data_IF_527453243343
#
_entry.id   IF_527453243343
#
_cell.length_a   1.000
_cell.length_b   1.000
_cell.length_c   1.000
_cell.angle_alpha   90.00
_cell.angle_beta   90.00
_cell.angle_gamma   90.00
#
_symmetry.space_group_name_H-M   'P 1'
#
loop_
_entity.id
_entity.type
_entity.pdbx_description
1 polymer ?
#
# COMPACT_ATOMS: atom_id res chain seq x y z
N UNK A 1 76.98 -50.68 -38.00
CA UNK A 1 76.39 -49.04 -38.40
C UNK A 1 75.38 -49.05 -36.77
N UNK A 2 75.85 -48.46 -35.80
CA UNK A 2 75.49 -47.15 -35.48
C UNK A 2 74.45 -46.57 -35.78
N UNK A 3 74.04 -46.15 -34.39
CA UNK A 3 74.77 -44.89 -33.66
C UNK A 3 73.82 -45.33 -32.14
N UNK A 4 74.82 -44.94 -30.90
CA UNK A 4 74.29 -44.26 -29.72
C UNK A 4 73.60 -42.85 -29.92
N UNK A 5 73.02 -42.52 -29.14
CA UNK A 5 73.09 -40.84 -28.80
C UNK A 5 72.11 -40.33 -27.36
N UNK A 6 72.75 -40.11 -26.08
CA UNK A 6 72.39 -39.67 -25.30
C UNK A 6 70.40 -38.74 -25.03
N UNK A 7 70.07 -39.06 -24.13
CA UNK A 7 69.61 -37.86 -23.25
C UNK A 7 69.42 -38.54 -21.44
N UNK A 8 71.41 -38.38 -20.80
CA UNK A 8 70.89 -38.51 -19.26
C UNK A 8 70.35 -36.95 -19.14
N UNK A 9 69.30 -36.42 -18.34
CA UNK A 9 68.93 -35.08 -17.72
C UNK A 9 68.61 -35.16 -16.53
N UNK A 10 69.61 -35.06 -15.39
CA UNK A 10 69.01 -35.18 -14.13
C UNK A 10 68.12 -34.30 -13.82
N UNK A 11 67.25 -35.71 -12.61
CA UNK A 11 66.61 -35.13 -11.47
C UNK A 11 67.11 -34.49 -10.52
N UNK A 12 67.51 -33.19 -10.39
CA UNK A 12 68.16 -32.41 -9.21
C UNK A 12 67.20 -32.33 -8.22
N UNK A 13 67.43 -33.34 -7.08
CA UNK A 13 66.76 -33.47 -5.55
C UNK A 13 66.92 -32.28 -5.30
N UNK A 14 65.72 -31.07 -5.20
CA UNK A 14 65.71 -29.97 -4.39
C UNK A 14 65.67 -30.18 -3.22
N UNK A 15 66.62 -30.41 -2.52
CA UNK A 15 66.65 -30.32 -0.97
C UNK A 15 65.62 -29.23 -0.16
N UNK A 16 64.31 -29.11 -0.17
CA UNK A 16 63.52 -28.57 0.92
C UNK A 16 64.23 -28.38 2.05
N UNK A 17 64.97 -26.58 1.98
CA UNK A 17 65.70 -26.62 3.41
C UNK A 17 64.54 -26.45 4.63
N UNK A 18 64.57 -27.75 5.37
CA UNK A 18 63.68 -27.81 6.53
C UNK A 18 64.05 -26.21 7.40
N UNK A 19 63.13 -25.03 7.36
CA UNK A 19 63.49 -24.00 8.48
C UNK A 19 62.61 -24.37 9.97
N UNK A 20 63.54 -24.73 10.52
CA UNK A 20 63.25 -24.70 12.19
C UNK A 20 62.54 -23.64 12.10
N UNK A 21 60.90 -24.09 12.34
CA UNK A 21 60.06 -23.34 13.14
C UNK A 21 60.27 -23.24 14.40
N UNK A 22 60.10 -21.85 14.56
CA UNK A 22 60.18 -21.03 16.32
C UNK A 22 59.10 -22.06 17.14
N UNK A 23 60.16 -22.09 18.20
CA UNK A 23 59.33 -23.01 19.17
C UNK A 23 57.44 -22.63 18.78
N UNK A 24 56.70 -23.88 18.86
CA UNK A 24 55.33 -23.38 18.73
C UNK A 24 54.95 -23.07 20.20
N UNK A 25 54.46 -22.68 20.76
CA UNK A 25 53.70 -22.39 21.62
C UNK A 25 52.68 -23.84 22.03
N UNK A 26 52.67 -24.84 22.33
CA UNK A 26 51.75 -25.79 22.66
C UNK A 26 50.53 -25.59 23.46
N UNK A 27 49.27 -25.70 23.45
CA UNK A 27 48.18 -26.01 23.97
C UNK A 27 47.14 -27.06 23.79
N UNK A 28 46.45 -27.37 25.10
CA UNK A 28 45.81 -28.30 25.24
C UNK A 28 44.32 -27.98 24.30
N UNK A 29 43.81 -28.92 23.71
CA UNK A 29 42.06 -28.28 23.31
C UNK A 29 41.31 -28.91 23.67
N UNK A 30 40.81 -27.75 24.05
CA UNK A 30 39.67 -27.52 24.67
C UNK A 30 38.52 -28.94 24.89
N UNK A 31 38.66 -29.56 23.57
CA UNK A 31 37.44 -30.87 23.15
C UNK A 31 37.74 -32.12 23.26
N UNK A 32 39.31 -32.29 22.81
CA UNK A 32 39.90 -33.69 22.80
C UNK A 32 40.70 -34.05 23.82
N UNK A 33 41.39 -32.40 24.83
CA UNK A 33 42.31 -32.29 25.36
C UNK A 33 43.72 -32.92 24.86
N UNK A 34 43.77 -33.18 23.63
CA UNK A 34 45.26 -33.39 22.79
C UNK A 34 46.16 -31.98 22.64
N UNK A 35 47.62 -32.33 23.51
CA UNK A 35 48.25 -31.28 22.68
C UNK A 35 48.85 -30.74 21.59
N UNK A 36 48.64 -29.45 21.03
CA UNK A 36 48.89 -29.17 19.73
C UNK A 36 49.77 -27.94 19.43
N UNK A 37 50.31 -27.68 18.45
CA UNK A 37 50.60 -26.49 18.12
C UNK A 37 49.69 -25.13 17.88
N UNK A 38 50.36 -24.40 18.90
CA UNK A 38 49.00 -22.98 18.24
C UNK A 38 48.39 -22.44 16.77
N UNK A 39 49.53 -23.25 16.14
CA UNK A 39 49.69 -23.03 14.33
C UNK A 39 48.37 -23.38 14.15
N UNK A 40 47.31 -24.91 14.43
CA UNK A 40 47.25 -26.10 13.98
C UNK A 40 45.82 -25.41 14.36
N UNK A 41 45.69 -24.67 14.83
CA UNK A 41 43.82 -24.59 15.48
C UNK A 41 43.54 -22.99 15.67
N UNK A 42 42.43 -23.20 16.43
CA UNK A 42 42.49 -21.38 16.89
C UNK A 42 41.92 -21.38 18.12
N UNK A 43 42.11 -20.17 18.73
CA UNK A 43 41.93 -19.26 19.70
C UNK A 43 41.22 -18.50 20.12
N UNK A 44 40.18 -18.56 21.18
CA UNK A 44 39.45 -17.29 21.06
C UNK A 44 39.79 -15.81 21.89
N UNK A 45 39.38 -15.21 21.73
CA UNK A 45 39.63 -13.74 22.73
C UNK A 45 39.89 -13.96 23.63
N UNK A 46 39.48 -15.10 24.95
CA UNK A 46 39.78 -15.32 26.03
C UNK A 46 40.64 -16.94 26.35
N UNK A 47 41.52 -16.91 24.89
CA UNK A 47 41.96 -17.76 25.11
C UNK A 47 41.87 -19.62 24.86
N UNK A 48 40.73 -19.73 25.17
CA UNK A 48 40.61 -21.36 24.86
C UNK A 48 40.78 -21.60 23.42
N UNK A 49 41.78 -22.54 23.29
CA UNK A 49 42.36 -23.50 22.11
C UNK A 49 41.34 -24.33 21.33
N UNK A 50 40.95 -24.63 20.69
CA UNK A 50 40.73 -25.73 19.96
C UNK A 50 41.30 -26.28 18.52
N UNK A 51 41.82 -27.58 18.44
CA UNK A 51 42.65 -27.87 17.50
C UNK A 51 41.55 -28.23 16.02
N UNK A 52 42.37 -27.82 14.91
CA UNK A 52 41.64 -27.62 13.60
C UNK A 52 40.57 -28.72 13.51
N UNK A 53 40.43 -29.93 13.42
CA UNK A 53 39.64 -31.11 13.45
C UNK A 53 38.56 -31.41 14.04
N UNK A 54 38.80 -31.08 15.78
CA UNK A 54 37.51 -30.43 16.44
C UNK A 54 36.80 -29.38 16.16
N UNK A 55 37.38 -28.14 15.40
CA UNK A 55 36.95 -27.53 15.35
C UNK A 55 36.28 -27.39 14.34
N UNK A 56 36.05 -28.17 12.58
CA UNK A 56 35.83 -28.20 11.88
C UNK A 56 34.45 -29.46 11.88
N UNK A 57 34.69 -30.30 12.98
CA UNK A 57 33.37 -30.65 13.32
C UNK A 57 32.37 -29.77 14.38
N UNK A 58 33.02 -29.28 15.20
CA UNK A 58 32.12 -27.97 16.14
C UNK A 58 31.28 -27.17 14.86
N UNK A 59 32.55 -26.42 13.82
CA UNK A 59 31.52 -25.91 13.04
C UNK A 59 30.47 -26.17 12.09
N UNK A 60 30.35 -27.62 11.63
CA UNK A 60 29.33 -28.15 10.83
C UNK A 60 28.49 -28.93 11.76
N UNK A 61 28.89 -28.93 12.80
CA UNK A 61 27.62 -29.11 14.19
C UNK A 61 26.75 -27.93 14.53
N UNK A 62 27.34 -26.88 14.84
CA UNK A 62 27.05 -25.39 14.75
C UNK A 62 26.00 -24.81 13.33
N UNK A 63 26.41 -25.03 11.75
CA UNK A 63 25.75 -24.97 10.74
C UNK A 63 24.73 -25.66 10.86
N UNK A 64 24.39 -26.86 10.93
CA UNK A 64 23.20 -28.12 11.11
C UNK A 64 22.36 -27.90 12.05
N UNK A 65 22.47 -26.62 12.82
CA UNK A 65 21.43 -26.64 13.84
C UNK A 65 19.91 -25.63 13.25
N UNK A 66 18.90 -26.04 14.15
CA UNK A 66 17.61 -25.00 13.50
C UNK A 66 17.95 -23.39 13.31
N UNK A 67 16.91 -23.28 12.08
CA UNK A 67 17.50 -21.57 12.27
C UNK A 67 17.07 -20.68 13.35
N UNK A 68 16.11 -21.11 14.07
CA UNK A 68 15.89 -20.68 15.68
C UNK A 68 17.30 -20.24 16.43
N UNK A 69 17.96 -21.34 16.46
CA UNK A 69 19.43 -21.33 17.37
C UNK A 69 20.32 -20.45 16.72
N UNK A 70 20.56 -20.49 15.14
CA UNK A 70 21.18 -19.60 14.32
C UNK A 70 20.83 -17.61 14.35
N UNK A 71 19.20 -17.54 14.23
CA UNK A 71 19.01 -16.09 14.50
C UNK A 71 19.16 -15.74 15.49
N UNK A 72 19.79 -16.61 16.78
CA UNK A 72 20.06 -15.56 18.02
C UNK A 72 21.48 -15.29 18.04
N UNK A 73 21.98 -16.05 17.42
CA UNK A 73 23.62 -15.52 16.83
C UNK A 73 23.98 -14.97 15.21
N UNK A 74 23.03 -14.37 14.48
CA UNK A 74 23.09 -14.31 13.74
C UNK A 74 24.18 -15.13 12.42
N UNK A 75 23.78 -16.70 12.76
CA UNK A 75 24.39 -17.60 12.14
C UNK A 75 26.34 -17.35 12.27
N UNK A 76 26.83 -16.71 13.22
CA UNK A 76 28.09 -16.64 13.69
C UNK A 76 28.59 -17.92 14.36
N UNK A 77 30.03 -18.56 14.45
CA UNK A 77 30.30 -19.47 15.53
C UNK A 77 31.09 -18.58 16.56
N UNK A 78 30.17 -19.19 17.70
CA UNK A 78 31.20 -19.15 19.21
C UNK A 78 32.08 -19.75 19.41
N UNK A 79 33.11 -19.92 20.66
CA UNK A 79 33.13 -20.35 21.34
C UNK A 79 33.32 -21.60 21.47
N UNK A 80 33.62 -22.84 21.45
CA UNK A 80 33.14 -24.29 22.13
C UNK A 80 32.86 -24.29 23.42
N UNK A 81 33.50 -23.37 24.35
CA UNK A 81 33.09 -23.65 25.80
C UNK A 81 31.69 -22.19 25.97
N UNK A 82 31.37 -22.00 24.99
CA UNK A 82 30.39 -21.01 24.83
C UNK A 82 28.62 -21.91 24.77
N UNK A 83 28.81 -22.70 25.79
CA UNK A 83 27.61 -23.54 25.78
C UNK A 83 26.31 -23.37 26.70
N UNK A 84 25.48 -23.55 26.68
CA UNK A 84 24.39 -23.26 27.76
C UNK A 84 24.72 -24.36 28.98
N UNK A 85 25.72 -25.69 28.94
CA UNK A 85 25.91 -26.07 30.04
C UNK A 85 26.78 -25.65 31.03
N UNK A 86 27.45 -24.77 30.62
CA UNK A 86 28.19 -23.76 31.50
C UNK A 86 27.53 -22.37 32.27
N UNK A 87 27.23 -22.60 33.28
CA UNK A 87 26.23 -21.39 33.61
C UNK A 87 27.37 -20.40 34.21
N UNK A 88 26.79 -19.35 33.91
CA UNK A 88 27.38 -18.14 34.79
C UNK A 88 28.73 -18.06 34.41
N UNK A 89 29.88 -17.50 35.28
CA UNK A 89 31.43 -16.55 34.79
C UNK A 89 31.90 -18.12 34.43
N UNK A 90 31.63 -18.95 34.17
CA UNK A 90 32.76 -20.23 33.41
C UNK A 90 31.90 -20.27 32.01
N UNK A 91 31.24 -19.35 31.24
CA UNK A 91 30.79 -19.41 30.09
C UNK A 91 31.80 -18.21 29.83
N UNK A 92 32.88 -18.68 28.49
CA UNK A 92 33.27 -18.01 27.28
C UNK A 92 32.68 -16.53 26.71
N UNK A 93 33.06 -15.57 27.14
CA UNK A 93 32.23 -14.55 26.81
C UNK A 93 33.14 -13.91 25.65
N UNK A 94 33.72 -14.63 25.14
CA UNK A 94 34.67 -14.07 23.71
C UNK A 94 33.62 -13.75 22.98
N UNK A 95 33.81 -12.37 21.24
CA UNK A 95 33.14 -12.40 20.89
C UNK A 95 33.17 -13.52 19.75
N UNK A 96 31.99 -13.78 18.94
CA UNK A 96 31.96 -14.87 17.76
C UNK A 96 33.19 -14.22 16.73
N UNK A 97 33.72 -15.90 16.40
CA UNK A 97 34.79 -15.82 15.52
C UNK A 97 34.70 -15.35 13.74
N UNK A 98 35.43 -14.64 13.61
CA UNK A 98 35.70 -13.71 12.27
C UNK A 98 35.47 -14.66 11.08
N UNK A 99 34.74 -14.39 9.70
CA UNK A 99 34.99 -15.24 8.58
C UNK A 99 36.04 -15.36 8.47
N UNK A 100 37.38 -14.90 8.58
CA UNK A 100 38.10 -15.11 7.68
C UNK A 100 39.34 -15.79 8.72
N UNK A 101 39.24 -15.55 10.05
CA UNK A 101 39.61 -16.78 10.88
C UNK A 101 39.24 -18.13 10.50
N UNK A 102 37.84 -18.72 10.08
CA UNK A 102 37.05 -19.64 10.33
C UNK A 102 37.39 -20.56 8.99
N UNK A 103 37.75 -19.48 8.15
CA UNK A 103 37.88 -20.06 6.45
C UNK A 103 39.38 -20.27 6.51
N UNK A 104 40.43 -19.49 7.30
CA UNK A 104 41.75 -20.25 7.53
C UNK A 104 41.97 -21.90 8.20
N UNK A 105 40.99 -22.00 9.10
CA UNK A 105 41.42 -23.40 10.34
C UNK A 105 40.47 -24.24 10.10
N UNK A 106 39.86 -23.91 8.94
CA UNK A 106 38.55 -25.69 8.42
C UNK A 106 38.73 -25.76 6.82
N UNK A 107 38.48 -27.04 6.47
CA UNK A 107 38.54 -27.55 5.20
C UNK A 107 37.55 -26.44 4.59
N UNK A 108 37.15 -26.80 3.27
CA UNK A 108 36.42 -26.01 1.92
C UNK A 108 35.03 -26.27 2.56
N UNK A 109 34.39 -27.65 2.34
CA UNK A 109 33.32 -28.05 2.54
C UNK A 109 32.52 -27.85 4.05
N UNK A 110 33.62 -27.88 5.00
CA UNK A 110 32.89 -27.54 6.45
C UNK A 110 33.08 -25.70 6.44
N UNK A 111 33.70 -25.02 5.78
CA UNK A 111 33.36 -23.30 5.23
C UNK A 111 32.16 -23.48 4.27
N UNK A 112 31.90 -24.01 3.53
CA UNK A 112 30.89 -23.79 2.32
C UNK A 112 29.41 -24.20 3.10
N UNK A 113 29.19 -25.18 4.24
CA UNK A 113 28.11 -25.32 4.85
C UNK A 113 27.67 -24.27 5.74
N UNK A 114 28.99 -23.84 6.91
CA UNK A 114 28.47 -22.35 7.07
C UNK A 114 28.52 -21.47 6.32
N UNK A 115 28.87 -21.63 4.93
CA UNK A 115 28.13 -19.78 4.18
C UNK A 115 26.61 -20.28 4.23
N UNK A 116 26.46 -21.06 3.85
CA UNK A 116 24.55 -22.10 3.11
C UNK A 116 24.18 -21.86 3.95
N UNK A 117 24.75 -22.07 5.59
CA UNK A 117 23.67 -21.50 6.85
C UNK A 117 23.23 -20.21 6.84
N UNK A 118 24.55 -19.59 6.61
CA UNK A 118 24.24 -18.09 6.89
C UNK A 118 23.53 -17.48 5.75
N UNK A 119 23.58 -18.39 4.32
CA UNK A 119 22.81 -17.61 3.16
C UNK A 119 21.62 -18.07 3.22
N UNK A 120 21.07 -19.33 3.88
CA UNK A 120 19.56 -19.51 4.17
C UNK A 120 18.90 -18.64 5.20
N UNK A 121 19.35 -18.69 6.27
CA UNK A 121 19.52 -17.54 6.99
C UNK A 121 19.00 -16.02 5.90
N UNK A 122 19.53 -15.33 5.58
CA UNK A 122 19.27 -14.07 5.32
C UNK A 122 18.00 -14.49 4.21
N UNK A 123 17.95 -15.59 3.31
CA UNK A 123 16.90 -15.95 2.74
C UNK A 123 15.44 -16.03 3.35
N UNK A 124 15.46 -16.27 4.41
CA UNK A 124 14.00 -16.54 5.12
C UNK A 124 13.93 -15.13 5.69
N UNK A 125 14.90 -14.49 6.13
CA UNK A 125 14.56 -13.25 6.33
C UNK A 125 13.68 -12.32 5.52
N UNK A 126 14.31 -12.18 4.23
CA UNK A 126 13.93 -11.58 3.15
C UNK A 126 12.86 -12.21 2.51
N UNK A 127 12.58 -13.58 2.57
CA UNK A 127 11.09 -14.00 2.61
C UNK A 127 10.35 -13.76 3.17
N UNK A 128 10.73 -13.89 5.12
CA UNK A 128 9.29 -13.46 5.82
C UNK A 128 9.24 -11.48 5.24
N UNK A 129 10.40 -11.03 5.43
CA UNK A 129 9.86 -9.64 5.10
C UNK A 129 8.87 -9.09 3.72
N UNK A 130 9.25 -9.61 2.49
CA UNK A 130 8.42 -10.28 1.51
C UNK A 130 6.78 -10.30 1.79
N UNK A 131 6.71 -11.51 2.61
CA UNK A 131 5.66 -12.01 2.74
C UNK A 131 4.70 -10.85 3.74
N UNK A 132 5.31 -10.32 4.43
CA UNK A 132 4.93 -8.89 5.55
C UNK A 132 4.38 -7.96 4.32
N UNK A 133 5.01 -7.42 3.29
CA UNK A 133 4.51 -6.48 2.67
C UNK A 133 3.89 -6.58 1.60
N UNK A 134 3.70 -8.22 1.28
CA UNK A 134 2.74 -8.83 0.52
C UNK A 134 1.38 -8.63 1.09
N UNK A 135 1.20 -9.25 2.61
CA UNK A 135 0.07 -8.87 3.47
C UNK A 135 -0.46 -7.44 3.24
N UNK A 136 0.27 -6.71 3.48
CA UNK A 136 0.18 -5.12 3.93
C UNK A 136 -0.27 -4.16 2.52
N UNK A 137 0.01 -4.98 1.07
CA UNK A 137 -0.10 -5.05 -0.05
C UNK A 137 -2.14 -5.09 0.27
N UNK A 138 -2.31 -6.66 -0.06
CA UNK A 138 -3.91 -7.26 0.11
C UNK A 138 -4.54 -6.62 1.01
N UNK A 139 -4.10 -6.14 2.44
CA UNK A 139 -4.73 -5.43 3.45
C UNK A 139 -5.16 -4.32 2.92
N UNK A 140 -4.63 -3.00 2.18
CA UNK A 140 -4.50 -2.13 1.77
C UNK A 140 -6.27 -2.12 0.70
N UNK A 141 -5.54 -2.68 -0.23
CA UNK A 141 -6.19 -3.13 -1.16
C UNK A 141 -7.52 -3.50 -0.87
N UNK A 142 -7.91 -4.29 -0.01
CA UNK A 142 -9.29 -4.80 0.55
C UNK A 142 -9.88 -3.72 1.21
N UNK A 143 -9.22 -2.41 1.61
CA UNK A 143 -9.73 -1.74 2.51
C UNK A 143 -10.74 -0.68 1.50
N UNK A 144 -9.56 -0.24 0.80
CA UNK A 144 -10.03 0.41 -0.82
C UNK A 144 -11.09 -0.08 -1.58
N UNK A 145 -10.93 -1.48 -1.64
CA UNK A 145 -12.39 -2.21 -2.14
C UNK A 145 -13.63 -1.81 -1.23
N UNK A 146 -13.17 -2.16 0.01
CA UNK A 146 -14.58 -1.73 1.30
C UNK A 146 -14.87 -0.41 1.32
N UNK A 147 -13.88 0.70 1.54
CA UNK A 147 -14.25 1.47 1.51
C UNK A 147 -15.23 2.73 -0.08
N UNK A 148 -15.60 2.16 -0.88
CA UNK A 148 -15.84 2.13 -1.84
C UNK A 148 -16.87 1.48 -2.54
N UNK A 149 -17.22 0.35 -1.89
CA UNK A 149 -18.53 -0.31 -1.37
C UNK A 149 -19.39 0.84 -0.84
N UNK A 150 -18.99 1.00 0.54
CA UNK A 150 -19.53 1.52 1.49
C UNK A 150 -20.01 3.28 0.90
N UNK A 151 -19.10 3.37 0.50
CA UNK A 151 -19.48 5.18 -0.52
C UNK A 151 -20.73 4.88 -1.23
N UNK A 152 -20.78 3.66 -1.80
CA UNK A 152 -21.81 3.67 -3.23
C UNK A 152 -22.86 3.00 -2.70
N UNK A 153 -22.55 2.47 -1.06
CA UNK A 153 -24.32 1.46 -0.51
C UNK A 153 -24.63 3.47 -0.06
N UNK A 154 -23.79 3.84 0.30
CA UNK A 154 -24.78 5.16 1.10
C UNK A 154 -25.23 6.50 -0.08
N UNK A 155 -24.68 6.22 -1.00
CA UNK A 155 -24.81 7.03 -2.24
C UNK A 155 -26.17 6.34 -3.02
N UNK A 156 -26.20 5.01 -2.76
CA UNK A 156 -27.33 4.35 -3.07
C UNK A 156 -28.90 4.77 -2.21
N UNK A 157 -28.35 4.67 -0.67
CA UNK A 157 -29.40 4.64 0.10
C UNK A 157 -29.94 6.63 -0.35
N UNK A 158 -29.11 7.17 0.09
CA UNK A 158 -29.15 8.85 -0.33
C UNK A 158 -30.36 8.73 -1.46
N UNK A 159 -29.69 8.50 -2.83
CA UNK A 159 -30.87 8.66 -4.02
C UNK A 159 -32.31 7.61 -3.54
N UNK A 160 -32.42 6.64 -3.50
CA UNK A 160 -33.50 6.06 -3.04
C UNK A 160 -34.26 7.01 -1.96
N UNK A 161 -33.55 7.46 -0.82
CA UNK A 161 -34.41 8.80 0.00
C UNK A 161 -34.91 10.03 -0.90
N UNK A 162 -34.21 10.22 -1.61
CA UNK A 162 -34.85 11.32 -2.16
C UNK A 162 -35.66 11.03 -3.51
N UNK A 163 -35.56 9.86 -3.91
CA UNK A 163 -36.54 9.35 -5.37
C UNK A 163 -38.35 9.48 -4.35
N UNK A 164 -38.27 7.92 -3.18
CA UNK A 164 -39.51 7.79 -2.63
C UNK A 164 -39.55 8.68 -1.62
N UNK A 165 -39.31 9.41 -1.08
CA UNK A 165 -39.10 10.64 0.28
C UNK A 165 -39.76 12.29 -0.33
N UNK A 166 -38.90 12.55 -1.73
CA UNK A 166 -38.40 14.00 -1.74
C UNK A 166 -39.41 14.04 -2.90
N UNK A 167 -39.15 13.15 -4.13
CA UNK A 167 -39.80 13.48 -5.35
C UNK A 167 -40.83 13.00 -5.71
N UNK A 168 -40.81 11.60 -4.98
CA UNK A 168 -42.56 10.78 -5.37
C UNK A 168 -43.33 11.58 -4.15
N UNK A 169 -44.47 12.46 -4.90
CA UNK A 169 -45.56 13.24 -4.47
C UNK A 169 -46.66 11.76 -3.65
N UNK A 170 -46.51 12.02 -2.50
CA UNK A 170 -47.33 10.95 -1.77
C UNK A 170 -48.56 11.42 -1.20
N UNK A 171 -49.70 10.37 -0.95
CA UNK A 171 -50.73 10.84 -0.07
C UNK A 171 -50.43 10.96 1.78
N UNK A 172 -51.05 12.06 2.08
CA UNK A 172 -50.06 12.34 3.61
C UNK A 172 -50.42 11.01 4.89
N UNK A 173 -51.89 10.30 4.10
CA UNK A 173 -52.33 9.38 5.28
C UNK A 173 -51.76 7.57 5.08
N UNK A 174 -51.64 7.64 3.96
CA UNK A 174 -51.15 6.02 3.70
C UNK A 174 -49.97 6.15 2.27
N UNK A 175 -49.51 7.11 2.48
CA UNK A 175 -48.29 7.11 1.60
C UNK A 175 -47.96 6.43 0.02
N UNK A 176 -49.18 6.21 -0.49
CA UNK A 176 -49.73 5.83 -1.95
C UNK A 176 -48.90 7.07 -2.61
N UNK A 177 -48.17 6.88 -3.56
CA UNK A 177 -47.84 7.76 -4.29
C UNK A 177 -48.97 8.23 -5.37
N UNK A 178 -49.11 9.10 -5.59
CA UNK A 178 -49.94 9.58 -7.03
C UNK A 178 -49.07 9.81 -7.72
N UNK A 179 -49.56 9.51 -9.70
CA UNK A 179 -48.95 9.65 -10.53
C UNK A 179 -50.15 10.37 -11.61
N UNK A 180 -49.83 11.96 -11.68
CA UNK A 180 -50.35 12.69 -12.68
C UNK A 180 -52.15 12.92 -12.40
N UNK A 181 -52.61 14.23 -12.64
CA UNK A 181 -53.95 14.52 -12.07
C UNK A 181 -54.54 15.27 -13.16
N UNK A 182 -55.74 15.41 -13.70
CA UNK A 182 -55.72 16.27 -14.88
C UNK A 182 -57.44 16.68 -13.98
N UNK A 183 -57.34 18.44 -14.18
CA UNK A 183 -58.62 19.43 -13.44
C UNK A 183 -58.16 19.95 -11.86
N UNK A 184 -58.78 19.30 -11.17
CA UNK A 184 -59.35 20.09 -9.71
C UNK A 184 -57.73 19.92 -8.80
N UNK A 185 -57.18 20.62 -8.04
CA UNK A 185 -55.75 20.84 -7.40
C UNK A 185 -56.45 20.17 -5.86
N UNK A 186 -57.55 19.80 -6.18
CA UNK A 186 -58.06 19.37 -4.65
C UNK A 186 -58.03 17.66 -4.93
N UNK A 187 -57.01 16.54 -4.53
CA UNK A 187 -56.49 15.16 -4.59
C UNK A 187 -57.37 14.60 -3.59
N UNK A 188 -58.28 13.11 -4.05
CA UNK A 188 -58.56 12.36 -3.16
C UNK A 188 -57.84 10.79 -3.58
N UNK A 189 -57.08 10.40 -2.47
CA UNK A 189 -56.13 9.21 -2.70
C UNK A 189 -57.00 7.78 -2.75
N UNK A 190 -57.07 7.07 -3.91
CA UNK A 190 -57.75 6.38 -4.29
C UNK A 190 -57.34 4.91 -3.15
N UNK A 191 -56.53 4.68 -2.29
CA UNK A 191 -56.74 3.77 -1.19
C UNK A 191 -57.20 4.28 0.06
N UNK A 192 -57.53 5.37 0.56
CA UNK A 192 -57.82 5.65 1.65
C UNK A 192 -58.92 6.65 1.52
N UNK A 193 -59.05 6.85 0.96
CA UNK A 193 -59.81 8.07 0.41
C UNK A 193 -60.02 9.47 0.69
N UNK A 194 -58.52 9.94 1.40
CA UNK A 194 -58.30 11.12 2.17
C UNK A 194 -58.55 12.18 1.02
N UNK A 195 -59.05 13.49 1.57
CA UNK A 195 -58.36 14.68 0.16
C UNK A 195 -57.64 15.24 0.72
N UNK A 196 -56.65 15.90 0.27
CA UNK A 196 -55.44 16.60 0.16
C UNK A 196 -54.75 17.45 -0.35
N UNK A 197 -54.43 18.67 -0.91
CA UNK A 197 -54.11 19.81 -1.53
C UNK A 197 -52.75 19.31 -2.31
N UNK A 198 -53.00 19.32 -3.67
CA UNK A 198 -51.78 19.04 -4.75
C UNK A 198 -50.96 19.99 -4.26
N UNK A 199 -50.75 21.27 -3.95
CA UNK A 199 -49.46 22.23 -3.83
C UNK A 199 -49.40 22.13 -2.15
N UNK A 200 -49.46 21.98 -1.49
CA UNK A 200 -48.57 21.84 0.09
C UNK A 200 -48.86 20.40 0.77
N UNK A 201 -49.48 19.14 -0.48
CA UNK A 201 -50.00 17.96 0.72
C UNK A 201 -50.86 18.08 1.91
N UNK A 202 -51.14 18.88 2.29
CA UNK A 202 -51.82 19.21 3.38
C UNK A 202 -53.11 18.21 3.77
N UNK A 203 -53.03 17.21 4.25
CA UNK A 203 -54.65 16.54 4.56
C UNK A 203 -55.83 17.36 5.12
N UNK A 204 -56.92 17.53 4.50
CA UNK A 204 -57.99 18.05 4.76
C UNK A 204 -59.25 17.31 4.93
N UNK A 205 -58.77 15.75 5.38
CA UNK A 205 -59.88 15.19 5.78
C UNK A 205 -61.03 14.68 4.48
N UNK A 206 -62.68 15.49 3.82
CA UNK A 206 -63.16 14.65 2.94
C UNK A 206 -62.98 15.54 1.78
N UNK A 207 -62.69 16.78 2.18
CA UNK A 207 -63.22 17.62 0.84
C UNK A 207 -61.59 18.44 1.22
N UNK A 208 -60.91 18.82 0.16
CA UNK A 208 -59.27 19.72 0.01
C UNK A 208 -59.63 20.90 -1.25
N UNK A 209 -61.26 21.61 -1.26
CA UNK A 209 -61.32 22.28 -2.07
C UNK A 209 -61.45 23.63 -2.19
N UNK A 210 -61.95 24.07 -0.89
CA UNK A 210 -62.00 25.19 -0.11
C UNK A 210 -60.82 25.46 0.58
N UNK A 211 -59.37 24.33 1.01
CA UNK A 211 -57.91 24.67 0.88
C UNK A 211 -57.61 24.78 -0.21
N UNK A 212 -57.29 24.46 -1.54
CA UNK A 212 -56.74 24.32 -2.72
C UNK A 212 -57.30 26.45 -2.92
N UNK A 213 -58.40 26.67 -2.96
CA UNK A 213 -58.91 28.30 -3.16
C UNK A 213 -58.15 28.71 -2.42
N UNK A 214 -57.24 28.72 -1.15
CA UNK A 214 -56.28 29.59 -0.47
C UNK A 214 -55.55 29.45 -0.07
N UNK A 215 -54.92 28.16 -0.91
CA UNK A 215 -53.50 27.73 -0.35
C UNK A 215 -52.67 28.61 -0.70
N UNK A 216 -51.64 29.08 0.22
CA UNK A 216 -50.23 30.15 0.13
C UNK A 216 -49.55 29.45 -0.87
N UNK A 217 -49.33 28.11 -0.81
CA UNK A 217 -48.16 27.42 -2.05
C UNK A 217 -49.16 27.86 -3.52
N UNK A 218 -50.16 27.57 -3.57
CA UNK A 218 -51.03 27.56 -4.45
C UNK A 218 -50.98 28.84 -5.64
N UNK A 219 -50.92 29.92 -4.38
CA UNK A 219 -51.10 31.57 -4.57
C UNK A 219 -49.56 31.97 -5.19
N UNK A 220 -48.83 31.40 -4.20
CA UNK A 220 -46.99 31.68 -4.67
C UNK A 220 -47.31 31.02 -6.20
N UNK A 221 -47.23 29.59 -6.74
CA UNK A 221 -46.98 28.99 -8.09
C UNK A 221 -48.03 29.87 -8.90
N UNK A 222 -48.80 30.05 -9.07
CA UNK A 222 -49.73 30.79 -10.09
C UNK A 222 -49.42 32.51 -10.41
N UNK A 223 -48.51 33.00 -9.10
CA UNK A 223 -47.62 34.52 -9.40
C UNK A 223 -46.48 34.04 -10.21
N UNK A 224 -45.39 32.76 -9.60
CA UNK A 224 -44.41 32.91 -10.50
C UNK A 224 -44.52 32.37 -11.76
N UNK A 225 -45.98 31.88 -12.32
CA UNK A 225 -46.30 31.65 -13.74
C UNK A 225 -46.60 33.14 -14.33
N UNK A 226 -47.59 34.22 -13.54
CA UNK A 226 -47.94 35.30 -14.54
C UNK A 226 -46.86 35.73 -14.66
N UNK A 227 -45.51 35.76 -13.62
CA UNK A 227 -44.05 36.58 -13.96
C UNK A 227 -43.37 36.16 -14.97
N UNK A 228 -43.32 34.99 -15.40
CA UNK A 228 -43.11 34.24 -16.22
C UNK A 228 -43.23 34.30 -17.89
N UNK A 229 -44.83 34.36 -18.00
CA UNK A 229 -45.53 34.52 -19.22
C UNK A 229 -45.43 36.02 -19.35
N UNK A 230 -45.27 37.10 -18.44
CA UNK A 230 -44.79 38.64 -18.80
C UNK A 230 -43.35 38.74 -19.59
N UNK A 231 -42.32 38.02 -19.01
CA UNK A 231 -40.99 37.69 -19.01
C UNK A 231 -41.13 36.97 -20.58
N UNK A 232 -41.87 36.27 -21.47
CA UNK A 232 -42.06 35.98 -22.60
C UNK A 232 -42.65 36.88 -23.78
N UNK A 233 -43.48 37.50 -22.84
CA UNK A 233 -44.21 38.07 -23.90
C UNK A 233 -43.69 39.60 -25.00
N UNK A 234 -42.30 39.37 -24.92
CA UNK A 234 -41.66 40.27 -25.59
C UNK A 234 -41.17 40.22 -27.07
N UNK A 235 -42.23 39.94 -27.96
CA UNK A 235 -41.47 39.46 -29.47
C UNK A 235 -42.91 39.26 -30.10
N UNK A 236 -43.42 40.17 -30.59
CA UNK A 236 -44.91 40.45 -31.57
C UNK A 236 -44.53 39.63 -32.99
N UNK A 237 -45.59 38.91 -33.31
CA UNK A 237 -45.94 39.10 -34.93
C UNK A 237 -45.76 37.75 -35.41
N UNK A 238 -47.20 36.96 -36.00
CA UNK A 238 -47.19 36.51 -36.92
C UNK A 238 -47.99 34.97 -36.97
N UNK A 239 -49.46 35.07 -37.53
CA UNK A 239 -50.07 33.92 -37.23
C UNK A 239 -50.11 32.82 -37.74
N UNK A 240 -50.95 31.94 -36.96
CA UNK A 240 -50.23 30.09 -37.33
C UNK A 240 -51.41 29.07 -36.43
N UNK A 241 -52.58 29.21 -36.51
CA UNK A 241 -53.49 28.30 -35.78
C UNK A 241 -52.29 26.98 -35.78
N UNK A 242 -52.33 26.70 -34.29
CA UNK A 242 -52.13 25.13 -33.71
C UNK A 242 -52.08 25.11 -32.59
N UNK A 243 -52.81 24.40 -32.20
CA UNK A 243 -53.11 23.99 -30.70
C UNK A 243 -52.08 23.93 -29.75
N UNK A 244 -52.06 24.97 -28.24
CA UNK A 244 -50.71 24.51 -27.94
C UNK A 244 -51.17 23.43 -27.13
N UNK A 245 -50.27 22.31 -27.17
CA UNK A 245 -50.06 20.84 -27.00
C UNK A 245 -49.24 21.29 -25.20
N UNK A 246 -50.11 22.42 -24.48
CA UNK A 246 -49.71 22.60 -23.06
C UNK A 246 -49.97 21.75 -21.75
N UNK A 247 -50.33 20.82 -21.60
CA UNK A 247 -49.94 20.00 -20.28
C UNK A 247 -48.36 20.04 -20.69
N UNK A 248 -48.03 20.85 -19.46
CA UNK A 248 -46.61 19.99 -18.53
C UNK A 248 -46.39 21.50 -17.98
N UNK A 249 -47.12 22.17 -17.08
CA UNK A 249 -45.79 22.94 -15.98
C UNK A 249 -45.98 22.38 -14.64
N UNK A 250 -46.02 21.14 -14.95
CA UNK A 250 -45.03 20.04 -13.50
C UNK A 250 -44.08 20.46 -13.23
N UNK A 251 -42.66 20.72 -14.62
CA UNK A 251 -40.94 21.02 -14.34
C UNK A 251 -40.86 22.45 -13.75
N UNK A 252 -41.89 23.62 -13.65
CA UNK A 252 -41.61 24.53 -12.80
C UNK A 252 -41.44 24.66 -11.27
N UNK A 253 -42.71 23.77 -10.42
CA UNK A 253 -42.19 23.55 -9.25
C UNK A 253 -41.22 22.44 -8.81
N UNK A 254 -40.90 22.01 -9.71
CA UNK A 254 -39.67 21.13 -9.78
C UNK A 254 -38.20 22.07 -9.82
N UNK A 255 -38.08 22.57 -10.92
CA UNK A 255 -37.02 23.37 -10.70
C UNK A 255 -36.86 24.68 -9.43
N UNK A 256 -37.74 24.92 -8.98
CA UNK A 256 -37.68 25.98 -8.03
C UNK A 256 -36.57 25.49 -6.70
N UNK A 257 -36.81 23.99 -6.74
CA UNK A 257 -36.05 23.12 -5.29
C UNK A 257 -35.02 22.28 -6.29
N UNK A 258 -34.37 23.27 -7.01
CA UNK A 258 -33.30 22.26 -8.30
C UNK A 258 -32.28 23.22 -8.67
N UNK A 259 -31.64 24.09 -7.49
CA UNK A 259 -30.51 24.68 -8.55
C UNK A 259 -29.10 24.05 -7.33
N UNK A 260 -28.57 22.57 -7.78
CA UNK A 260 -27.73 22.53 -7.05
C UNK A 260 -27.41 21.53 -7.40
N UNK A 261 -27.87 20.62 -8.44
CA UNK A 261 -27.65 19.40 -9.33
C UNK A 261 -27.46 19.81 -11.19
N UNK A 262 -26.43 20.89 -11.39
CA UNK A 262 -26.14 21.03 -12.86
C UNK A 262 -24.44 19.94 -13.11
N UNK A 263 -24.58 18.80 -13.29
CA UNK A 263 -22.94 18.45 -13.50
C UNK A 263 -23.16 16.79 -13.64
N UNK A 264 -23.09 16.15 -14.78
CA UNK A 264 -22.83 15.40 -15.08
C UNK A 264 -24.23 13.82 -15.07
N UNK A 265 -24.64 13.70 -16.40
CA UNK A 265 -24.89 12.49 -16.73
C UNK A 265 -25.15 12.81 -18.27
N UNK A 266 -23.92 12.49 -19.39
CA UNK A 266 -23.69 12.21 -20.41
C UNK A 266 -22.73 10.99 -21.12
N UNK A 267 -23.27 9.67 -20.54
CA UNK A 267 -22.24 8.68 -21.67
C UNK A 267 -23.35 7.28 -21.82
N UNK A 268 -23.35 6.74 -23.00
CA UNK A 268 -24.30 5.83 -23.58
C UNK A 268 -24.00 4.63 -23.00
N UNK A 269 -25.36 3.60 -22.84
CA UNK A 269 -24.89 2.11 -22.28
C UNK A 269 -25.57 1.42 -23.69
N UNK A 270 -24.47 0.73 -24.39
CA UNK A 270 -25.20 -0.65 -25.03
C UNK A 270 -24.15 -1.44 -24.59
N UNK A 271 -24.43 -2.81 -24.27
CA UNK A 271 -24.02 -3.63 -23.86
C UNK A 271 -25.50 -4.85 -24.01
N UNK A 272 -25.49 -5.72 -24.69
CA UNK A 272 -26.05 -6.77 -25.73
C UNK A 272 -25.89 -7.89 -24.94
N UNK A 273 -26.62 -8.43 -23.73
CA UNK A 273 -26.68 -10.18 -23.86
C UNK A 273 -26.23 -11.26 -24.51
N UNK A 274 -25.04 -11.64 -24.78
CA UNK A 274 -25.40 -13.04 -24.98
C UNK A 274 -24.44 -13.68 -24.23
N UNK A 275 -24.56 -15.00 -23.77
CA UNK A 275 -24.17 -15.88 -22.63
C UNK A 275 -24.05 -17.06 -23.21
N UNK A 276 -22.61 -17.46 -23.76
CA UNK A 276 -22.16 -18.73 -23.76
C UNK A 276 -20.94 -19.37 -23.51
N UNK A 277 -20.82 -20.13 -22.73
CA UNK A 277 -19.95 -21.10 -21.72
C UNK A 277 -18.65 -21.17 -22.79
N UNK A 278 -17.19 -21.09 -22.75
CA UNK A 278 -16.40 -21.86 -22.70
C UNK A 278 -14.79 -21.16 -23.03
N UNK A 279 -14.04 -21.90 -22.86
CA UNK A 279 -12.79 -21.86 -21.52
C UNK A 279 -11.75 -21.02 -21.82
N UNK A 280 -11.41 -20.55 -20.52
CA UNK A 280 -9.38 -20.34 -20.51
C UNK A 280 -8.94 -20.19 -21.85
N UNK A 281 -8.21 -19.56 -22.33
CA UNK A 281 -7.19 -19.05 -23.20
C UNK A 281 -6.43 -17.98 -23.26
N UNK A 282 -4.74 -17.79 -23.12
CA UNK A 282 -3.98 -16.53 -22.94
C UNK A 282 -4.50 -15.55 -24.26
N UNK A 283 -4.26 -14.46 -23.61
CA UNK A 283 -3.17 -13.40 -24.89
C UNK A 283 -3.71 -11.53 -24.37
N UNK A 284 -2.45 -11.39 -23.54
CA UNK A 284 -2.66 -10.41 -23.29
C UNK A 284 -1.47 -9.15 -23.47
N UNK A 285 -1.59 -8.47 -24.41
CA UNK A 285 -1.17 -7.78 -24.89
C UNK A 285 -0.64 -5.94 -24.35
N UNK A 286 0.73 -5.60 -24.02
CA UNK A 286 1.24 -5.14 -22.92
C UNK A 286 1.55 -3.69 -23.74
N UNK A 287 0.21 -3.20 -23.53
CA UNK A 287 1.17 -1.36 -24.46
C UNK A 287 0.54 -0.75 -23.70
N UNK A 288 -0.26 -0.03 -22.75
CA UNK A 288 -0.99 1.14 -22.70
C UNK A 288 -0.44 1.70 -21.32
N UNK A 289 -0.29 0.80 -20.01
CA UNK A 289 0.04 1.20 -18.86
C UNK A 289 1.26 2.33 -18.68
N UNK A 290 2.39 1.70 -18.79
CA UNK A 290 4.10 1.92 -18.62
C UNK A 290 3.83 3.24 -19.26
N UNK A 291 3.17 3.95 -19.88
CA UNK A 291 3.98 5.42 -20.47
C UNK A 291 3.24 6.22 -19.17
N UNK A 292 2.16 6.43 -18.51
CA UNK A 292 1.90 7.05 -17.47
C UNK A 292 2.61 7.18 -16.34
N UNK A 293 3.00 5.97 -15.68
CA UNK A 293 3.58 5.90 -14.64
C UNK A 293 5.02 5.91 -15.09
N UNK A 294 5.55 6.70 -15.90
CA UNK A 294 6.94 6.80 -15.77
C UNK A 294 6.87 8.85 -15.91
N UNK A 295 5.43 9.40 -16.31
CA UNK A 295 5.72 10.81 -16.39
C UNK A 295 5.95 11.21 -15.19
N UNK A 296 4.97 10.41 -14.36
CA UNK A 296 4.44 10.90 -12.71
C UNK A 296 5.71 10.53 -12.53
N UNK A 297 6.42 9.78 -12.46
CA UNK A 297 7.96 9.98 -11.87
C UNK A 297 8.94 10.79 -12.09
N UNK A 298 9.04 11.11 -13.43
CA UNK A 298 9.76 12.51 -13.77
C UNK A 298 9.00 13.69 -13.25
N UNK A 299 7.77 13.92 -13.33
CA UNK A 299 7.41 15.27 -12.52
C UNK A 299 7.53 15.19 -10.75
N UNK A 300 7.54 13.77 -10.33
CA UNK A 300 8.00 13.65 -8.61
C UNK A 300 9.18 14.25 -8.45
N UNK A 301 10.71 13.68 -9.18
CA UNK A 301 11.74 14.30 -9.18
C UNK A 301 12.07 15.65 -9.51
N UNK A 302 11.67 16.25 -10.46
CA UNK A 302 11.74 17.65 -10.55
C UNK A 302 11.21 18.30 -9.23
N UNK A 303 10.28 18.00 -9.03
CA UNK A 303 9.69 19.14 -7.63
C UNK A 303 10.88 18.60 -6.73
N UNK A 304 11.44 17.21 -6.35
CA UNK A 304 11.70 17.02 -5.50
C UNK A 304 13.66 17.95 -4.81
N UNK A 305 14.08 17.89 -6.56
CA UNK A 305 15.65 18.36 -7.06
C UNK A 305 15.00 20.30 -6.82
N UNK A 306 14.06 20.71 -7.13
CA UNK A 306 13.80 22.09 -6.98
C UNK A 306 13.71 22.63 -5.29
N UNK A 307 13.10 21.37 -4.68
CA UNK A 307 13.22 21.81 -3.40
C UNK A 307 14.42 21.81 -2.64
N UNK A 308 15.65 21.21 -2.96
CA UNK A 308 16.55 20.57 -2.63
C UNK A 308 17.58 22.31 -2.64
N UNK A 309 17.52 22.58 -4.01
CA UNK A 309 18.02 23.66 -4.61
C UNK A 309 16.88 25.16 -3.70
N UNK A 310 15.98 25.12 -3.43
CA UNK A 310 15.77 25.94 -2.44
C UNK A 310 16.12 25.94 -1.22
N UNK A 311 16.66 24.96 -0.35
CA UNK A 311 16.69 24.64 0.85
C UNK A 311 17.95 24.93 0.85
N UNK A 312 19.43 24.68 0.06
CA UNK A 312 20.60 25.12 -0.21
C UNK A 312 20.47 26.62 -0.71
N UNK A 313 19.58 27.47 -0.83
CA UNK A 313 19.62 29.08 -1.22
C UNK A 313 19.46 29.83 0.17
N UNK A 314 18.53 28.82 0.58
CA UNK A 314 17.99 29.34 2.21
C UNK A 314 19.01 29.30 3.34
N UNK A 315 19.78 28.49 3.45
CA UNK A 315 21.06 27.90 4.29
C UNK A 315 22.04 29.16 3.47
N UNK A 316 22.45 29.07 2.04
CA UNK A 316 23.52 30.26 2.07
C UNK A 316 23.03 31.76 1.99
N UNK A 317 21.88 31.57 2.17
CA UNK A 317 21.27 33.36 2.80
C UNK A 317 21.28 33.11 4.64
N UNK A 318 21.01 32.57 4.98
CA UNK A 318 21.04 32.50 6.49
C UNK A 318 22.17 32.81 7.41
N UNK A 319 23.65 31.75 6.39
CA UNK A 319 25.23 32.10 6.68
C UNK A 319 25.42 33.37 6.53
N UNK A 320 24.84 34.19 5.48
CA UNK A 320 25.30 35.72 5.18
C UNK A 320 25.07 36.63 6.63
N UNK A 321 23.64 36.72 7.46
CA UNK A 321 23.19 37.10 8.08
C UNK A 321 23.09 36.66 9.81
N UNK A 322 24.38 36.02 9.92
CA UNK A 322 24.64 35.59 11.58
C UNK A 322 26.29 36.11 11.99
N UNK A 323 26.39 36.74 11.28
CA UNK A 323 28.33 37.24 11.24
C UNK A 323 28.43 38.98 11.00
N UNK A 324 28.11 39.19 12.15
CA UNK A 324 28.31 40.81 12.81
C UNK A 324 27.51 41.12 14.34
N UNK A 325 27.89 40.98 15.46
CA UNK A 325 27.16 40.80 16.26
C UNK A 325 28.26 40.58 18.07
N UNK A 326 29.52 40.60 17.93
CA UNK A 326 29.79 40.49 19.13
C UNK A 326 30.30 41.51 19.70
N UNK A 327 29.66 42.53 20.65
CA UNK A 327 29.92 43.50 21.37
C UNK A 327 29.49 43.73 22.93
N UNK A 328 30.78 43.22 23.79
CA UNK A 328 31.07 43.24 25.33
C UNK A 328 30.22 44.26 26.08
N UNK A 329 29.61 42.85 26.68
CA UNK A 329 29.52 43.52 28.35
C UNK A 329 30.31 42.75 29.44
N UNK A 330 31.21 44.48 30.03
CA UNK A 330 31.51 44.68 30.79
C UNK A 330 30.75 45.28 31.60
N UNK A 331 30.88 45.30 33.27
CA UNK A 331 30.84 45.87 34.32
C UNK A 331 29.63 46.36 34.86
N UNK A 332 28.82 46.30 35.72
CA UNK A 332 28.71 47.11 36.76
C UNK A 332 28.09 46.10 38.09
#
# INVERSE_FOLDING_TARGET
>A
VEGASRARRGAAARRVRLVAMPSAKEKTCTICFVDGAVCDGILCAETHYTCGECFEAYVMSESGKSLGELKKREGRILCPFNTDAMKGADRCNATCFADKDIAKNVSNDAFAAYLRAREKMREEAMAEEMRKEMEQRVELERQRAGNAAEASERLRGAREHVVEKILTLSCPRCTQAFVDFEGCFALNCSRCRAAFCAYCLADCGKDAHAHVGSCPEGAASLKAMKSKEKAAGGGGGGGGFALPRALLPFAAVFLLRHRLLDGFFFLPRDVALEFHARPLLDDAHPGGRRRRRGEDALRADRRHRRLHVRIRRARRRGVRRGGVGGARARAR
#
